data_IF_084281540995
#
_entry.id   IF_084281540995
#
_cell.length_a   1.000
_cell.length_b   1.000
_cell.length_c   1.000
_cell.angle_alpha   90.00
_cell.angle_beta   90.00
_cell.angle_gamma   90.00
#
_symmetry.space_group_name_H-M   'P 1'
#
loop_
_entity.id
_entity.type
_entity.pdbx_description
1 polymer ?
#
# COMPACT_ATOMS: atom_id res chain seq x y z
N UNK A 1 -5.65 -3.20 8.88
CA UNK A 1 -5.80 -4.60 9.01
C UNK A 1 -6.40 -4.80 7.61
N UNK A 2 -5.93 -5.83 6.93
CA UNK A 2 -6.59 -6.80 6.20
C UNK A 2 -7.74 -7.27 6.38
N UNK A 3 -9.21 -6.66 5.48
CA UNK A 3 -10.26 -7.27 6.66
C UNK A 3 -10.76 -7.98 4.89
N UNK A 4 -11.03 -9.53 4.80
CA UNK A 4 -12.17 -10.03 4.07
C UNK A 4 -12.87 -9.30 3.21
N UNK A 5 -13.66 -8.29 3.48
CA UNK A 5 -14.70 -7.70 2.65
C UNK A 5 -14.38 -6.13 3.03
N UNK A 6 -15.19 -5.12 1.94
CA UNK A 6 -15.12 -4.07 2.11
C UNK A 6 -16.54 -3.93 2.90
N UNK A 7 -15.92 -2.44 3.49
CA UNK A 7 -17.53 -2.24 4.72
C UNK A 7 -18.04 -1.38 3.58
N UNK A 8 -19.10 -1.22 3.70
CA UNK A 8 -20.66 -0.20 3.00
C UNK A 8 -19.89 1.36 3.19
N UNK A 9 -19.49 1.96 4.03
CA UNK A 9 -18.71 3.38 4.28
C UNK A 9 -17.43 3.11 3.45
N UNK A 10 -16.58 1.85 3.41
CA UNK A 10 -15.16 1.53 2.58
C UNK A 10 -15.46 2.05 0.92
N UNK A 11 -16.78 1.21 0.39
CA UNK A 11 -17.19 1.01 -1.04
C UNK A 11 -17.64 2.70 -1.28
N UNK A 12 -18.93 3.77 -0.31
CA UNK A 12 -18.81 4.72 -1.00
C UNK A 12 -17.78 5.58 -0.49
N UNK A 13 -16.87 5.63 0.43
CA UNK A 13 -15.50 6.17 0.35
C UNK A 13 -14.92 6.06 -1.42
N UNK A 14 -14.29 4.53 -1.17
CA UNK A 14 -13.93 4.50 -2.67
C UNK A 14 -14.71 5.07 -4.18
N UNK A 15 -16.16 5.02 -4.00
CA UNK A 15 -17.08 5.88 -5.26
C UNK A 15 -16.79 6.95 -5.36
N UNK A 16 -16.65 7.49 -4.07
CA UNK A 16 -16.34 9.21 -3.95
C UNK A 16 -15.13 9.53 -4.60
N UNK A 17 -13.78 8.91 -4.76
CA UNK A 17 -12.56 9.27 -4.63
C UNK A 17 -12.76 8.62 -6.29
N UNK A 18 -13.37 8.10 -6.89
CA UNK A 18 -12.97 7.76 -8.59
C UNK A 18 -13.65 8.25 -9.19
N UNK A 19 -14.98 9.18 -8.70
CA UNK A 19 -15.57 9.87 -9.73
C UNK A 19 -15.01 11.38 -9.03
N UNK A 20 -14.36 11.88 -8.08
CA UNK A 20 -13.88 12.82 -8.14
C UNK A 20 -12.57 12.90 -9.40
N UNK A 21 -11.70 11.95 -9.54
CA UNK A 21 -10.17 11.41 -10.36
C UNK A 21 -11.13 11.37 -11.85
N UNK A 22 -12.26 10.63 -12.12
CA UNK A 22 -12.37 10.57 -13.27
C UNK A 22 -13.30 12.32 -13.74
N UNK A 23 -13.86 13.14 -12.98
CA UNK A 23 -14.21 14.25 -12.78
C UNK A 23 -13.04 15.55 -13.38
N UNK A 24 -12.08 15.13 -12.87
CA UNK A 24 -11.08 15.38 -13.03
C UNK A 24 -10.23 15.56 -14.58
N UNK A 25 -10.40 14.15 -14.64
CA UNK A 25 -10.00 13.49 -16.13
C UNK A 25 -11.00 14.15 -17.23
N UNK A 26 -12.08 14.66 -17.15
CA UNK A 26 -13.29 15.30 -17.93
C UNK A 26 -12.87 17.07 -17.53
N UNK A 27 -12.64 17.08 -16.47
CA UNK A 27 -12.47 18.79 -16.25
C UNK A 27 -10.94 19.15 -16.01
N UNK A 28 -10.26 19.22 -17.15
CA UNK A 28 -8.97 19.79 -16.93
C UNK A 28 -8.30 20.73 -16.43
N UNK A 29 -9.13 22.01 -16.52
CA UNK A 29 -8.96 23.38 -15.73
C UNK A 29 -9.54 23.31 -14.48
N UNK A 30 -8.74 23.57 -13.27
CA UNK A 30 -9.08 23.30 -11.98
C UNK A 30 -9.88 24.32 -11.29
N UNK A 31 -9.75 25.29 -12.01
CA UNK A 31 -11.29 26.34 -11.82
C UNK A 31 -13.07 25.30 -11.87
N UNK A 32 -12.78 24.62 -12.93
CA UNK A 32 -13.45 24.52 -13.23
C UNK A 32 -14.03 22.90 -12.70
N UNK A 33 -12.79 22.34 -12.60
CA UNK A 33 -12.93 21.15 -11.68
C UNK A 33 -13.44 21.14 -10.49
N UNK A 34 -12.55 22.52 -9.97
CA UNK A 34 -13.42 22.75 -8.08
C UNK A 34 -14.15 23.15 -8.08
N UNK A 35 -15.27 23.47 -8.58
CA UNK A 35 -16.65 24.30 -9.22
C UNK A 35 -17.26 22.65 -9.22
N UNK A 36 -16.80 21.86 -10.42
CA UNK A 36 -18.16 20.71 -9.98
C UNK A 36 -17.46 19.21 -8.85
N UNK A 37 -16.23 19.52 -8.29
CA UNK A 37 -15.46 18.22 -7.43
C UNK A 37 -16.83 18.74 -5.72
N UNK A 38 -17.16 20.38 -5.69
CA UNK A 38 -17.96 20.79 -4.80
C UNK A 38 -19.38 20.63 -5.29
N UNK A 39 -19.63 20.61 -6.11
CA UNK A 39 -20.99 20.22 -6.45
C UNK A 39 -21.27 18.60 -6.10
N UNK A 40 -20.46 17.80 -6.75
CA UNK A 40 -20.54 16.53 -6.82
C UNK A 40 -20.43 16.15 -4.92
N UNK A 41 -19.29 16.88 -4.36
CA UNK A 41 -19.22 16.73 -2.68
C UNK A 41 -20.79 16.96 -2.05
N UNK A 42 -21.46 17.91 -2.35
CA UNK A 42 -22.59 18.36 -1.93
C UNK A 42 -23.26 17.35 -1.75
N UNK A 43 -23.68 16.62 -3.23
CA UNK A 43 -24.88 14.91 -4.02
C UNK A 43 -24.57 14.26 -2.77
N UNK A 44 -22.76 14.44 -2.50
CA UNK A 44 -22.54 12.93 -1.17
C UNK A 44 -22.88 13.32 0.41
N UNK A 45 -22.56 14.67 0.61
CA UNK A 45 -23.18 15.03 1.90
C UNK A 45 -25.00 14.91 2.34
N UNK A 46 -25.66 15.01 0.93
CA UNK A 46 -26.94 15.38 1.24
C UNK A 46 -27.82 13.88 2.01
N UNK A 47 -26.97 12.75 1.39
CA UNK A 47 -27.29 11.29 1.90
C UNK A 47 -26.27 10.79 3.01
N UNK A 48 -25.65 11.69 3.48
CA UNK A 48 -24.32 11.02 4.10
C UNK A 48 -25.16 10.70 6.00
N UNK A 49 -26.36 10.85 6.25
CA UNK A 49 -26.75 11.00 7.33
C UNK A 49 -27.89 9.87 7.28
N UNK A 50 -27.99 9.05 6.37
CA UNK A 50 -29.10 8.23 6.28
C UNK A 50 -28.89 6.65 6.75
N UNK A 51 -29.94 6.60 7.82
CA UNK A 51 -29.54 5.33 8.83
C UNK A 51 -30.46 4.20 7.91
N UNK A 52 -31.15 4.15 6.82
CA UNK A 52 -31.33 2.56 6.15
C UNK A 52 -30.22 2.08 5.78
N UNK A 53 -29.65 1.29 5.91
CA UNK A 53 -28.84 0.34 5.42
C UNK A 53 -28.95 0.29 3.71
N UNK A 54 -30.83 -0.54 3.79
CA UNK A 54 -30.99 -1.03 2.36
C UNK A 54 -31.07 0.09 1.59
N UNK A 55 -31.80 1.17 1.54
CA UNK A 55 -31.37 2.43 1.11
C UNK A 55 -29.85 2.95 1.16
N UNK A 56 -29.48 2.75 1.89
CA UNK A 56 -27.92 3.36 1.88
C UNK A 56 -27.12 2.83 0.10
N UNK A 57 -27.51 1.11 0.56
CA UNK A 57 -27.09 0.17 -0.73
C UNK A 57 -27.57 0.42 -2.00
N UNK A 58 -28.97 0.84 -1.92
CA UNK A 58 -29.42 1.12 -3.21
C UNK A 58 -28.99 2.40 -3.79
N UNK A 59 -28.82 3.66 -2.94
CA UNK A 59 -27.96 4.53 -3.32
C UNK A 59 -26.81 4.64 -3.99
N UNK A 60 -26.10 3.74 -3.12
CA UNK A 60 -24.42 3.32 -3.72
C UNK A 60 -24.63 2.58 -5.46
N UNK A 61 -25.39 1.48 -5.23
CA UNK A 61 -25.58 0.44 -6.57
C UNK A 61 -26.03 1.77 -7.81
N UNK A 62 -27.06 2.73 -7.67
CA UNK A 62 -27.10 3.77 -8.72
C UNK A 62 -26.14 4.85 -8.67
N UNK A 63 -25.09 5.15 -7.82
CA UNK A 63 -24.10 6.02 -7.91
C UNK A 63 -23.29 4.96 -8.58
N UNK A 64 -23.11 4.03 -8.52
CA UNK A 64 -21.92 3.37 -9.61
C UNK A 64 -22.45 3.13 -10.93
N UNK A 65 -23.31 2.84 -11.03
CA UNK A 65 -24.14 2.33 -12.12
C UNK A 65 -24.40 4.21 -13.07
N UNK A 66 -24.66 5.27 -12.20
CA UNK A 66 -23.86 6.52 -13.11
C UNK A 66 -22.65 6.87 -12.99
N UNK A 67 -21.93 6.38 -11.98
CA UNK A 67 -20.24 6.15 -12.40
C UNK A 67 -19.64 5.84 -13.19
N UNK A 68 -20.28 4.16 -13.81
CA UNK A 68 -19.75 3.55 -14.71
C UNK A 68 -20.11 4.16 -16.47
N UNK A 69 -21.97 5.00 -16.54
CA UNK A 69 -22.03 5.52 -17.38
C UNK A 69 -21.28 7.10 -18.02
N UNK A 70 -20.71 7.45 -17.15
CA UNK A 70 -20.23 8.76 -17.07
C UNK A 70 -18.69 8.63 -17.24
N UNK A 71 -17.70 7.79 -16.59
CA UNK A 71 -16.65 7.56 -16.44
C UNK A 71 -15.57 7.87 -17.65
N UNK A 72 -14.57 8.66 -17.35
CA UNK A 72 -13.58 9.09 -19.03
C UNK A 72 -13.24 7.79 -19.26
N UNK A 73 -13.11 7.59 -20.55
CA UNK A 73 -12.81 6.34 -21.47
C UNK A 73 -11.17 6.20 -20.88
N UNK A 74 -10.34 7.46 -20.94
CA UNK A 74 -8.59 7.02 -20.66
C UNK A 74 -8.37 8.15 -19.11
N UNK A 75 -8.75 7.83 -18.19
CA UNK A 75 -8.71 8.37 -16.75
C UNK A 75 -7.35 8.99 -16.68
N UNK A 76 -7.00 9.63 -16.26
CA UNK A 76 -5.63 10.74 -16.13
C UNK A 76 -4.96 9.25 -14.60
N UNK A 77 -3.83 8.90 -14.41
CA UNK A 77 -2.99 7.95 -14.06
C UNK A 77 -2.23 8.71 -13.30
N UNK A 78 -1.45 8.65 -12.20
CA UNK A 78 -0.08 8.97 -11.92
C UNK A 78 0.78 8.09 -12.79
N UNK A 79 1.96 8.73 -13.10
CA UNK A 79 2.80 8.17 -13.65
C UNK A 79 3.24 6.53 -13.19
N UNK A 80 3.29 6.69 -11.60
CA UNK A 80 4.57 5.58 -10.89
C UNK A 80 3.05 4.65 -10.31
N UNK A 81 1.17 5.03 -10.82
CA UNK A 81 0.43 4.36 -10.20
C UNK A 81 0.61 3.29 -11.38
N UNK A 82 0.08 1.86 -11.00
CA UNK A 82 -0.78 0.67 -11.62
C UNK A 82 -1.29 1.27 -12.72
N UNK A 83 -0.88 1.06 -14.10
CA UNK A 83 -1.38 1.50 -15.32
C UNK A 83 -0.72 3.13 -15.82
N UNK A 84 0.29 3.64 -15.06
CA UNK A 84 0.59 4.52 -15.33
C UNK A 84 2.02 4.59 -16.44
N UNK A 85 2.24 5.72 -17.35
CA UNK A 85 3.63 5.62 -18.01
C UNK A 85 4.69 5.54 -17.62
N UNK A 86 5.21 5.45 -16.12
CA UNK A 86 6.31 4.71 -15.61
C UNK A 86 6.44 3.43 -14.36
N UNK A 87 4.91 3.18 -14.65
CA UNK A 87 4.64 2.15 -13.87
C UNK A 87 5.81 1.29 -13.64
N UNK A 88 6.73 0.49 -12.35
CA UNK A 88 7.47 -0.76 -12.56
C UNK A 88 8.97 -0.20 -13.78
N UNK A 89 8.82 0.97 -13.87
CA UNK A 89 10.32 1.51 -14.92
C UNK A 89 11.28 1.42 -14.38
N UNK A 90 11.30 1.16 -12.93
CA UNK A 90 12.27 1.02 -12.16
C UNK A 90 12.54 -0.07 -11.62
N UNK A 91 11.89 -1.00 -11.80
CA UNK A 91 12.20 -2.46 -11.38
C UNK A 91 13.00 -3.33 -11.64
N UNK A 92 13.48 -2.97 -12.91
CA UNK A 92 14.78 -3.87 -13.64
C UNK A 92 16.13 -3.07 -12.67
N UNK A 93 16.31 -2.37 -11.78
CA UNK A 93 17.27 -1.75 -11.18
C UNK A 93 17.27 -1.80 -9.53
N UNK A 94 16.21 -2.47 -9.07
CA UNK A 94 15.56 -3.29 -7.51
C UNK A 94 16.58 -4.45 -7.40
N UNK A 95 18.21 -4.56 -7.92
CA UNK A 95 18.82 -5.67 -6.87
C UNK A 95 18.57 -5.99 -5.63
N UNK A 96 18.46 -7.24 -5.69
CA UNK A 96 17.82 -7.73 -3.88
C UNK A 96 18.82 -7.67 -2.99
N UNK A 97 19.12 -7.51 -2.13
CA UNK A 97 19.93 -6.65 -1.27
C UNK A 97 21.07 -8.35 -0.75
N UNK A 98 20.41 -9.28 -0.96
CA UNK A 98 21.26 -10.25 -0.53
C UNK A 98 22.24 -10.88 -2.01
N UNK A 99 22.02 -9.81 -2.94
CA UNK A 99 23.23 -10.31 -4.17
C UNK A 99 24.52 -9.61 -3.87
N UNK A 100 24.60 -9.10 -2.95
CA UNK A 100 25.76 -8.43 -2.11
C UNK A 100 26.49 -9.40 -1.82
N UNK A 101 26.27 -10.68 -1.01
CA UNK A 101 26.94 -11.36 -0.12
C UNK A 101 27.45 -12.39 -1.55
N UNK A 102 27.16 -12.24 -3.12
CA UNK A 102 27.58 -12.78 -3.40
C UNK A 102 28.90 -12.17 -4.75
N UNK A 103 29.45 -11.20 -4.18
CA UNK A 103 30.52 -10.03 -4.67
C UNK A 103 31.87 -10.81 -4.31
N UNK A 104 32.42 -10.67 -5.08
CA UNK A 104 34.27 -11.19 -4.88
C UNK A 104 34.90 -10.79 -3.67
N UNK A 105 36.07 -11.01 -3.32
CA UNK A 105 36.20 -9.83 -1.85
C UNK A 105 37.36 -8.60 -2.40
N UNK A 106 38.16 -8.77 -3.55
CA UNK A 106 38.29 -7.42 -4.11
C UNK A 106 37.20 -6.66 -4.59
N UNK A 107 36.50 -6.96 -4.83
CA UNK A 107 35.03 -6.07 -5.02
C UNK A 107 34.40 -5.50 -3.54
N UNK A 108 34.40 -6.37 -2.69
CA UNK A 108 33.78 -6.10 -1.63
C UNK A 108 34.89 -5.27 -0.69
N UNK A 109 36.30 -5.06 -1.32
CA UNK A 109 37.41 -4.50 -0.31
C UNK A 109 37.25 -2.85 -0.92
N UNK A 110 36.55 -2.38 -1.92
CA UNK A 110 36.46 -1.19 -2.53
C UNK A 110 35.86 -0.63 -1.65
N UNK A 111 34.72 -1.00 -0.72
CA UNK A 111 33.55 -0.65 0.06
C UNK A 111 33.53 -0.95 1.61
N UNK A 112 34.90 -1.31 2.23
CA UNK A 112 35.24 -1.60 3.87
C UNK A 112 34.05 -1.50 4.52
N UNK A 113 33.85 0.08 4.80
CA UNK A 113 32.90 0.57 6.03
C UNK A 113 31.34 0.53 5.84
N UNK A 114 30.56 -0.17 4.26
CA UNK A 114 30.01 -0.33 4.23
C UNK A 114 29.48 -2.13 4.43
N UNK A 115 30.67 -2.69 4.60
CA UNK A 115 30.71 -3.92 4.19
C UNK A 115 30.74 -4.23 5.75
N UNK A 116 31.36 -4.14 6.48
CA UNK A 116 31.52 -3.80 8.37
C UNK A 116 30.56 -3.82 8.64
N UNK A 117 29.46 -2.61 8.29
CA UNK A 117 28.03 -2.17 8.82
C UNK A 117 26.98 -3.26 8.82
N UNK A 118 26.83 -3.71 7.24
CA UNK A 118 25.77 -4.71 6.76
C UNK A 118 26.38 -6.02 7.65
N UNK A 119 27.19 -6.23 7.83
CA UNK A 119 27.41 -7.57 9.31
C UNK A 119 26.72 -7.42 10.14
N UNK A 120 26.89 -6.08 10.69
CA UNK A 120 26.69 -5.84 12.33
C UNK A 120 24.68 -6.06 11.95
N UNK A 121 23.93 -5.51 10.84
CA UNK A 121 22.89 -6.07 10.23
C UNK A 121 22.42 -7.35 10.20
N UNK A 122 23.46 -8.27 10.29
CA UNK A 122 23.24 -9.18 9.36
C UNK A 122 23.32 -10.28 10.58
N UNK A 123 24.09 -9.86 11.85
CA UNK A 123 24.68 -10.62 12.63
C UNK A 123 22.99 -10.41 13.97
N UNK A 124 22.34 -8.43 13.85
CA UNK A 124 21.25 -7.99 14.07
C UNK A 124 20.22 -8.91 13.38
N UNK A 125 20.10 -9.74 12.28
CA UNK A 125 19.29 -10.45 11.72
C UNK A 125 18.99 -11.83 12.21
N UNK A 126 20.07 -12.55 12.20
CA UNK A 126 20.51 -13.66 13.09
C UNK A 126 19.92 -13.95 14.33
N UNK A 127 20.22 -13.09 15.41
CA UNK A 127 19.92 -12.64 16.64
C UNK A 127 18.34 -12.38 16.69
N UNK A 128 17.80 -11.92 15.92
CA UNK A 128 16.15 -12.09 16.05
C UNK A 128 15.42 -12.76 15.44
N UNK A 129 15.74 -13.83 14.77
CA UNK A 129 15.27 -14.74 14.19
C UNK A 129 14.15 -15.85 14.75
N UNK A 130 15.17 -16.35 15.67
CA UNK A 130 14.70 -17.09 17.15
C UNK A 130 13.69 -16.76 17.60
N UNK A 131 13.74 -15.66 18.01
CA UNK A 131 12.57 -14.45 19.11
C UNK A 131 11.40 -14.28 18.11
N UNK A 132 10.96 -13.67 16.79
CA UNK A 132 10.61 -13.77 16.09
C UNK A 132 9.80 -15.02 15.59
N UNK A 133 10.11 -16.35 15.54
CA UNK A 133 9.35 -16.99 15.34
C UNK A 133 9.00 -18.09 16.61
N UNK A 134 9.74 -17.51 17.51
CA UNK A 134 9.15 -18.11 18.86
C UNK A 134 7.86 -16.93 19.09
N UNK A 135 7.80 -15.90 19.21
CA UNK A 135 6.90 -14.99 19.25
C UNK A 135 5.71 -14.71 18.11
N UNK A 136 5.88 -15.70 17.07
CA UNK A 136 4.83 -15.93 15.84
C UNK A 136 4.47 -17.05 15.94
N UNK A 137 4.87 -18.31 16.86
CA UNK A 137 4.15 -19.52 17.44
C UNK A 137 3.60 -19.49 18.61
N UNK A 138 4.06 -18.55 19.41
CA UNK A 138 2.82 -18.66 20.65
C UNK A 138 1.85 -17.64 20.54
N UNK A 139 1.81 -16.36 19.66
CA UNK A 139 0.73 -15.36 18.97
C UNK A 139 -0.48 -16.24 18.65
N UNK A 140 -0.17 -16.92 17.36
CA UNK A 140 -0.41 -17.86 16.26
C UNK A 140 -1.66 -18.49 17.02
N UNK A 141 -3.12 -18.47 16.38
CA UNK A 141 -3.98 -19.52 17.03
C UNK A 141 -3.86 -20.91 16.10
N UNK A 142 -4.06 -21.92 17.03
CA UNK A 142 -3.68 -23.43 16.81
C UNK A 142 -4.51 -23.67 15.23
N UNK A 143 -4.96 -22.98 14.91
CA UNK A 143 -5.85 -23.22 13.43
C UNK A 143 -4.97 -22.54 12.31
N UNK A 144 -3.73 -22.03 12.41
CA UNK A 144 -3.31 -20.97 11.59
C UNK A 144 -3.63 -19.72 12.04
N UNK A 145 -2.91 -18.44 11.49
CA UNK A 145 -2.97 -17.11 10.96
C UNK A 145 -4.58 -17.11 10.66
N UNK A 146 -5.41 -16.29 11.05
CA UNK A 146 -6.96 -15.35 10.35
C UNK A 146 -6.77 -14.47 9.44
N UNK A 147 -5.87 -13.73 9.40
CA UNK A 147 -4.92 -12.54 8.88
C UNK A 147 -4.31 -12.14 8.58
N UNK A 148 -3.83 -11.64 7.35
CA UNK A 148 -2.17 -11.23 7.06
C UNK A 148 -1.15 -10.03 7.81
N UNK A 149 -1.87 -9.91 8.94
CA UNK A 149 -1.43 -8.69 10.03
C UNK A 149 -0.27 -9.47 10.52
N UNK A 150 0.63 -8.93 11.24
CA UNK A 150 2.07 -9.36 11.55
C UNK A 150 1.74 -8.74 13.17
N UNK A 151 2.22 -9.42 14.23
CA UNK A 151 2.09 -8.40 15.54
C UNK A 151 3.55 -8.03 16.00
N UNK A 152 3.20 -6.29 16.73
CA UNK A 152 4.20 -5.92 16.40
C UNK A 152 5.04 -6.61 17.56
N UNK A 153 6.43 -5.97 17.82
CA UNK A 153 7.58 -6.35 19.15
C UNK A 153 6.52 -5.96 20.30
N UNK A 154 6.89 -6.97 20.98
CA UNK A 154 6.07 -7.01 22.42
C UNK A 154 6.91 -7.02 23.64
N UNK A 155 8.61 -6.96 23.42
CA UNK A 155 9.34 -6.44 24.37
C UNK A 155 10.48 -5.54 24.31
N UNK A 156 10.84 -5.27 25.07
CA UNK A 156 12.46 -4.51 24.81
C UNK A 156 13.42 -5.09 24.42
N UNK A 157 14.12 -4.42 22.91
CA UNK A 157 15.22 -5.24 22.79
C UNK A 157 14.69 -6.21 21.42
N UNK A 158 13.59 -6.68 21.48
CA UNK A 158 13.29 -7.49 20.11
C UNK A 158 12.91 -6.64 19.03
N UNK A 159 12.72 -7.45 17.88
CA UNK A 159 12.60 -6.99 16.30
C UNK A 159 10.84 -7.60 16.07
N UNK A 160 9.83 -6.40 15.01
CA UNK A 160 8.84 -6.97 14.90
C UNK A 160 9.07 -8.30 13.90
N UNK A 161 8.55 -9.08 14.50
CA UNK A 161 8.45 -10.99 13.07
C UNK A 161 8.32 -10.04 11.57
N UNK A 162 9.25 -10.52 11.03
CA UNK A 162 9.35 -11.06 9.64
C UNK A 162 9.82 -9.26 9.06
N UNK A 163 10.40 -8.51 9.99
CA UNK A 163 10.65 -7.14 9.94
C UNK A 163 12.06 -7.32 8.48
N UNK A 164 12.83 -7.91 8.15
CA UNK A 164 14.06 -7.86 6.99
C UNK A 164 13.54 -7.64 5.50
N UNK A 165 12.80 -8.30 5.41
CA UNK A 165 12.15 -8.08 3.80
C UNK A 165 11.43 -6.40 3.60
N UNK A 166 11.33 -5.87 4.52
CA UNK A 166 10.48 -4.63 4.24
C UNK A 166 11.01 -3.74 4.61
N UNK A 167 12.18 -3.83 5.63
CA UNK A 167 13.24 -2.55 5.78
C UNK A 167 14.43 -2.92 4.82
N UNK A 168 14.54 -4.04 4.34
CA UNK A 168 15.96 -4.48 3.41
C UNK A 168 15.23 -4.03 2.02
N UNK A 169 13.97 -3.62 1.86
CA UNK A 169 13.62 -3.93 0.39
C UNK A 169 14.56 -2.90 -0.28
N UNK A 170 14.70 -3.13 -1.52
CA UNK A 170 15.50 -2.18 -2.90
C UNK A 170 14.58 -0.82 -2.46
N UNK A 171 15.37 0.56 -3.10
CA UNK A 171 14.39 1.81 -2.58
C UNK A 171 14.10 1.41 -4.00
N UNK A 172 12.92 2.62 -3.89
CA UNK A 172 12.01 2.74 -5.29
C UNK A 172 12.57 3.46 -6.49
N UNK A 173 13.72 4.37 -6.37
CA UNK A 173 14.51 4.93 -7.51
C UNK A 173 15.83 4.38 -7.08
N UNK A 174 16.36 3.11 -7.35
CA UNK A 174 17.56 3.38 -7.06
C UNK A 174 18.96 3.96 -7.46
N UNK A 175 19.58 4.80 -7.12
CA UNK A 175 20.45 5.69 -7.73
C UNK A 175 21.96 5.24 -7.05
#
# INVERSE_FOLDING_TARGET
>A
MASAFLTHQQKVMRLYKKSLRHLESWCVFRDKYRFYACILRARFDENKNEKDMVKATMMLKAGEEEFWANQHPQPYIFPDSPGGTSYERYECYKVPEWVLDHWHPSEKAMYPDYFSKREQWKKLRMQSWDREVAQLEAETPAGGPRTEALPPARKEGDLPPLWWQFVTRPRERPT
#
